data_IF_247065858150
#
_entry.id   IF_247065858150
#
_cell.length_a   1.000
_cell.length_b   1.000
_cell.length_c   1.000
_cell.angle_alpha   90.00
_cell.angle_beta   90.00
_cell.angle_gamma   90.00
#
_symmetry.space_group_name_H-M   'P 1'
#
loop_
_entity.id
_entity.type
_entity.pdbx_description
1 polymer ?
#
# COMPACT_ATOMS: atom_id res chain seq x y z
N UNK A 1 11.37 23.96 -15.27
CA UNK A 1 10.91 24.30 -13.85
C UNK A 1 9.47 24.07 -13.73
N UNK A 2 8.54 24.76 -14.84
CA UNK A 2 7.71 24.80 -14.18
C UNK A 2 6.80 23.72 -14.65
N UNK A 3 6.88 22.80 -15.80
CA UNK A 3 6.12 21.43 -15.94
C UNK A 3 6.25 20.71 -14.26
N UNK A 4 7.13 20.41 -14.00
CA UNK A 4 7.46 19.43 -12.74
C UNK A 4 6.47 20.55 -11.73
N UNK A 5 6.20 21.30 -11.38
CA UNK A 5 5.59 22.10 -10.81
C UNK A 5 3.76 21.73 -10.63
N UNK A 6 3.82 21.69 -12.09
CA UNK A 6 2.01 21.74 -12.24
C UNK A 6 1.55 20.05 -12.72
N UNK A 7 2.40 19.11 -12.96
CA UNK A 7 2.74 18.00 -12.72
C UNK A 7 2.14 17.09 -11.34
N UNK A 8 2.57 17.62 -10.26
CA UNK A 8 2.84 17.24 -9.25
C UNK A 8 1.69 17.78 -8.51
N UNK A 9 1.05 19.15 -8.93
CA UNK A 9 -0.44 19.37 -8.25
C UNK A 9 -1.53 18.51 -8.71
N UNK A 10 -1.57 18.54 -10.33
CA UNK A 10 -2.38 17.80 -11.04
C UNK A 10 -2.34 15.88 -9.98
N UNK A 11 -1.43 15.61 -9.64
CA UNK A 11 -1.25 14.18 -9.18
C UNK A 11 -1.26 14.30 -7.28
N UNK A 12 -1.63 15.48 -7.12
CA UNK A 12 -2.02 15.80 -5.52
C UNK A 12 -3.69 15.70 -5.59
N UNK A 13 -3.88 16.55 -6.62
CA UNK A 13 -5.84 16.48 -7.11
C UNK A 13 -6.36 14.99 -7.39
N UNK A 14 -5.74 14.49 -7.74
CA UNK A 14 -5.77 12.79 -8.38
C UNK A 14 -5.63 11.88 -6.85
N UNK A 15 -4.73 12.62 -6.39
CA UNK A 15 -4.79 11.78 -4.67
C UNK A 15 -6.15 12.07 -4.18
N UNK A 16 -6.09 13.14 -3.51
CA UNK A 16 -7.36 13.86 -3.14
C UNK A 16 -8.74 13.31 -3.20
N UNK A 17 -8.86 12.91 -4.97
CA UNK A 17 -10.41 12.55 -5.30
C UNK A 17 -10.16 11.37 -4.96
N UNK A 18 -9.03 10.35 -4.70
CA UNK A 18 -9.20 8.48 -4.45
C UNK A 18 -9.59 8.69 -2.95
N UNK A 19 -8.66 9.59 -1.88
CA UNK A 19 -8.92 9.34 -0.86
C UNK A 19 -10.36 9.67 -0.28
N UNK A 20 -11.32 10.32 -0.83
CA UNK A 20 -12.52 10.39 -0.42
C UNK A 20 -13.69 9.34 -0.38
N UNK A 21 -12.89 8.16 -1.08
CA UNK A 21 -13.46 7.03 -0.88
C UNK A 21 -13.13 6.12 -0.45
N UNK A 22 -12.15 6.13 0.54
CA UNK A 22 -11.12 4.95 1.40
C UNK A 22 -11.82 5.31 2.85
N UNK A 23 -12.08 4.58 3.55
CA UNK A 23 -12.30 4.61 4.93
C UNK A 23 -11.49 4.74 5.91
N UNK A 24 -11.78 6.08 6.81
CA UNK A 24 -10.56 6.95 7.24
C UNK A 24 -9.96 6.29 8.06
N UNK A 25 -10.13 4.81 8.79
CA UNK A 25 -9.28 4.22 9.55
C UNK A 25 -8.39 3.50 8.39
N UNK A 26 -8.46 3.29 7.72
CA UNK A 26 -7.48 2.65 6.58
C UNK A 26 -6.49 3.88 6.31
N UNK A 27 -7.17 4.94 5.83
CA UNK A 27 -6.61 6.46 5.28
C UNK A 27 -5.42 6.71 6.29
N UNK A 28 -5.79 6.45 7.63
CA UNK A 28 -4.83 7.08 8.88
C UNK A 28 -3.95 5.48 9.34
N UNK A 29 -4.17 4.39 8.92
CA UNK A 29 -3.00 3.90 8.85
C UNK A 29 -1.95 3.58 7.81
N UNK A 30 -3.01 4.03 6.50
CA UNK A 30 -1.47 4.07 4.78
C UNK A 30 -0.77 5.32 5.35
N UNK A 31 -1.23 6.37 5.55
CA UNK A 31 -0.50 7.91 6.23
C UNK A 31 0.18 7.83 6.98
N UNK A 32 0.04 6.23 8.33
CA UNK A 32 1.22 6.44 9.49
C UNK A 32 2.79 5.42 8.52
N UNK A 33 2.15 4.77 7.94
CA UNK A 33 3.05 3.89 7.36
C UNK A 33 3.82 4.59 5.96
N UNK A 34 3.58 5.52 5.53
CA UNK A 34 3.53 6.40 4.49
C UNK A 34 4.78 7.23 4.85
N UNK A 35 4.32 7.95 6.04
CA UNK A 35 5.45 8.93 6.82
C UNK A 35 6.73 7.90 7.08
N UNK A 36 6.53 6.96 7.98
CA UNK A 36 7.42 6.38 8.33
C UNK A 36 8.33 5.10 7.40
N UNK A 37 7.87 5.41 6.42
CA UNK A 37 8.46 4.17 4.75
C UNK A 37 8.89 4.98 4.11
N UNK A 38 8.73 6.24 3.53
CA UNK A 38 9.54 7.00 2.71
C UNK A 38 8.78 6.82 1.94
N UNK A 39 7.31 7.13 2.21
CA UNK A 39 6.43 6.94 0.58
C UNK A 39 5.84 5.99 0.16
N UNK A 40 6.40 4.53 0.92
CA UNK A 40 5.99 3.34 0.15
C UNK A 40 4.82 2.42 1.13
N UNK A 41 3.40 2.79 1.09
CA UNK A 41 2.74 1.69 2.20
C UNK A 41 2.23 0.79 1.91
N UNK A 42 1.93 0.34 0.55
CA UNK A 42 1.21 -0.98 -0.57
C UNK A 42 2.47 -1.08 -0.79
N UNK A 43 2.67 -2.41 -1.05
CA UNK A 43 3.93 -3.69 -1.90
C UNK A 43 2.57 -4.71 -2.19
N UNK A 44 3.62 -5.48 -3.06
CA UNK A 44 3.37 -6.25 -4.11
C UNK A 44 3.84 -7.73 -3.23
N UNK A 45 2.81 -8.84 -2.61
CA UNK A 45 3.45 -9.89 -2.63
C UNK A 45 4.42 -10.54 -3.47
N UNK A 46 5.19 -11.29 -2.83
CA UNK A 46 6.45 -12.05 -3.96
C UNK A 46 6.66 -13.64 -3.15
N UNK A 47 6.04 -14.49 -3.60
CA UNK A 47 5.86 -15.57 -3.74
C UNK A 47 5.32 -15.80 -2.03
N UNK A 48 6.45 -16.11 -1.62
CA UNK A 48 5.75 -16.11 0.34
C UNK A 48 6.22 -15.00 1.08
N UNK A 49 6.81 -14.02 1.05
CA UNK A 49 7.81 -12.81 1.11
C UNK A 49 6.92 -11.65 0.72
N UNK A 50 6.60 -10.63 2.08
CA UNK A 50 6.55 -8.98 1.64
C UNK A 50 7.58 -8.71 0.29
N UNK A 51 7.35 -8.12 -0.90
CA UNK A 51 7.85 -7.69 -1.87
C UNK A 51 9.08 -6.52 -1.63
N UNK A 52 8.80 -5.53 -0.10
CA UNK A 52 9.73 -4.90 -0.14
C UNK A 52 10.75 -5.14 1.34
N UNK A 53 10.09 -5.90 2.05
CA UNK A 53 11.09 -6.08 3.32
C UNK A 53 11.34 -7.34 3.12
N UNK A 54 11.39 -8.20 2.42
CA UNK A 54 11.26 -9.78 2.57
C UNK A 54 11.20 -10.99 3.21
N UNK A 55 10.82 -9.73 4.08
CA UNK A 55 10.10 -10.71 5.38
C UNK A 55 8.75 -11.79 4.82
N UNK A 56 8.91 -12.67 5.95
CA UNK A 56 7.80 -13.80 5.30
C UNK A 56 6.63 -13.62 6.10
N UNK A 57 6.08 -13.83 4.71
CA UNK A 57 4.06 -13.78 5.00
C UNK A 57 3.62 -14.90 5.69
N UNK A 58 2.92 -15.39 6.41
CA UNK A 58 2.40 -16.63 6.59
C UNK A 58 1.84 -17.35 5.73
N UNK A 59 1.17 -18.19 5.56
CA UNK A 59 0.46 -19.01 3.82
C UNK A 59 -0.68 -19.00 4.09
N UNK A 60 -1.46 -18.72 5.66
CA UNK A 60 -2.81 -18.16 5.63
C UNK A 60 -2.75 -16.46 5.09
N UNK A 61 -2.21 -15.73 5.47
CA UNK A 61 -2.39 -14.80 4.72
C UNK A 61 -1.88 -14.70 3.29
N UNK A 62 -1.20 -15.48 2.89
CA UNK A 62 -0.78 -15.19 1.44
C UNK A 62 -2.60 -15.72 0.69
N UNK A 63 -2.78 -16.98 1.52
CA UNK A 63 -3.91 -17.39 0.88
C UNK A 63 -5.08 -16.57 0.60
N UNK A 64 -5.31 -15.96 2.25
CA UNK A 64 -6.50 -14.73 2.41
C UNK A 64 -6.47 -13.09 1.46
N UNK A 65 -4.71 -13.20 1.27
CA UNK A 65 -4.38 -12.29 0.19
C UNK A 65 -4.79 -12.48 -1.43
N UNK A 66 -4.58 -13.85 -1.87
CA UNK A 66 -4.92 -13.87 -3.31
C UNK A 66 -6.66 -14.60 -3.41
N UNK A 67 -6.89 -14.61 -2.12
CA UNK A 67 -8.57 -14.93 -2.02
C UNK A 67 -9.21 -13.54 -2.22
N UNK A 68 -8.69 -12.40 -1.81
CA UNK A 68 -8.82 -10.90 -1.73
C UNK A 68 -10.09 -10.48 -0.76
N UNK A 69 -9.49 -11.36 0.16
CA UNK A 69 -10.32 -10.78 1.74
C UNK A 69 -10.29 -10.00 2.90
N UNK A 70 -9.86 -8.89 1.87
CA UNK A 70 -9.55 -7.92 2.37
C UNK A 70 -8.01 -7.40 2.89
N UNK A 71 -7.85 -6.15 3.29
CA UNK A 71 -6.36 -5.55 3.01
C UNK A 71 -5.54 -6.44 4.50
N UNK A 72 -4.42 -6.86 3.88
CA UNK A 72 -3.22 -7.49 4.85
C UNK A 72 -2.09 -6.16 5.00
N UNK A 73 -1.02 -6.84 6.15
CA UNK A 73 -0.15 -5.86 6.35
C UNK A 73 0.85 -6.95 6.85
N UNK A 74 2.22 -6.56 6.27
CA UNK A 74 3.58 -7.48 6.29
C UNK A 74 3.78 -7.11 8.13
N UNK A 75 3.67 -8.15 8.83
CA UNK A 75 3.86 -8.19 10.17
C UNK A 75 4.68 -7.99 10.76
N UNK A 76 6.31 -7.43 9.51
CA UNK A 76 7.68 -7.20 9.87
C UNK A 76 7.92 -5.85 9.79
N UNK A 77 7.03 -5.25 8.64
CA UNK A 77 7.58 -3.97 8.12
C UNK A 77 6.22 -3.22 8.56
N UNK A 78 5.31 -3.43 8.64
CA UNK A 78 3.35 -2.81 8.61
C UNK A 78 3.06 -2.02 7.09
N UNK A 79 3.63 -2.47 6.04
CA UNK A 79 3.35 -2.46 4.58
C UNK A 79 1.93 -3.01 4.32
N UNK A 80 1.15 -2.63 3.13
CA UNK A 80 -0.15 -3.09 3.20
C UNK A 80 0.09 -4.69 1.63
N UNK A 81 -0.10 -5.26 2.07
CA UNK A 81 0.28 -6.06 1.05
C UNK A 81 -1.44 -6.13 0.35
N UNK A 82 -0.87 -6.64 -1.46
CA UNK A 82 -1.95 -6.82 -2.31
C UNK A 82 -1.41 -7.74 -2.82
N UNK A 83 -1.88 -8.73 -3.83
CA UNK A 83 -1.55 -10.22 -4.42
C UNK A 83 -2.01 -9.45 -5.68
N UNK A 84 -1.00 -9.01 -6.92
CA UNK A 84 -1.06 -8.60 -8.04
C UNK A 84 -1.57 -10.20 -8.81
N UNK A 85 -3.00 -10.35 -9.04
CA UNK A 85 -3.40 -11.54 -10.12
C UNK A 85 -3.17 -10.79 -11.31
N UNK A 86 -1.89 -11.01 -11.73
CA UNK A 86 -1.84 -10.87 -13.31
C UNK A 86 -2.34 -12.49 -14.32
#
# INVERSE_FOLDING_TARGET
>A
MQESSEEKKQLEEERQSQLTGIDSAILSEYERIYEARNGMSVVALEGSGCGACGGFVPPQIVSELKANKGPHRCESCGRFLYFDSE
#
